data_IF_282740933300
#
_entry.id   IF_282740933300
#
_cell.length_a   1.000
_cell.length_b   1.000
_cell.length_c   1.000
_cell.angle_alpha   90.00
_cell.angle_beta   90.00
_cell.angle_gamma   90.00
#
_symmetry.space_group_name_H-M   'P 1'
#
loop_
_entity.id
_entity.type
_entity.pdbx_description
1 polymer ?
#
# COMPACT_ATOMS: atom_id res chain seq x y z
N UNK A 1 -14.60 30.83 -5.48
CA UNK A 1 -15.62 31.04 -5.12
C UNK A 1 -15.85 32.82 -5.01
N UNK A 2 -14.82 33.14 -4.44
CA UNK A 2 -14.69 34.42 -4.09
C UNK A 2 -14.86 35.33 -5.73
N UNK A 3 -14.93 35.23 -6.80
CA UNK A 3 -14.85 35.58 -8.49
C UNK A 3 -16.57 35.29 -8.63
N UNK A 4 -17.30 34.44 -7.76
CA UNK A 4 -18.69 34.43 -8.23
C UNK A 4 -20.04 35.46 -8.24
N UNK A 5 -20.97 35.13 -8.65
CA UNK A 5 -21.36 36.31 -8.35
C UNK A 5 -22.50 35.34 -7.30
N UNK A 6 -23.12 35.52 -6.28
CA UNK A 6 -24.09 35.30 -5.25
C UNK A 6 -24.89 34.54 -5.62
N UNK A 7 -26.05 34.94 -6.86
CA UNK A 7 -26.70 34.41 -6.97
C UNK A 7 -26.23 33.01 -7.94
N UNK A 8 -25.15 32.88 -8.25
CA UNK A 8 -24.56 31.83 -8.92
C UNK A 8 -24.19 30.36 -8.28
N UNK A 9 -23.71 31.00 -6.83
CA UNK A 9 -22.80 30.15 -5.85
C UNK A 9 -23.49 28.66 -5.53
N UNK A 10 -25.52 28.50 -5.45
CA UNK A 10 -26.08 27.65 -5.35
C UNK A 10 -26.11 26.73 -6.20
N UNK A 11 -25.79 26.79 -7.80
CA UNK A 11 -25.74 26.15 -9.08
C UNK A 11 -24.24 25.48 -9.05
N UNK A 12 -23.46 26.69 -8.62
CA UNK A 12 -21.97 25.76 -8.62
C UNK A 12 -21.53 24.77 -7.50
N UNK A 13 -22.17 25.36 -6.21
CA UNK A 13 -21.64 23.89 -5.63
C UNK A 13 -22.28 22.58 -5.62
N UNK A 14 -24.28 22.76 -5.92
CA UNK A 14 -24.75 21.63 -6.45
C UNK A 14 -23.81 20.98 -7.95
N UNK A 15 -23.68 21.86 -8.82
CA UNK A 15 -23.51 20.94 -10.23
C UNK A 15 -21.81 20.84 -10.40
N UNK A 16 -20.95 21.31 -9.56
CA UNK A 16 -19.52 21.18 -10.03
C UNK A 16 -18.82 20.59 -8.28
N UNK A 17 -18.94 21.33 -7.33
CA UNK A 17 -17.71 21.75 -6.06
C UNK A 17 -18.49 20.47 -5.50
N UNK A 18 -19.82 19.88 -4.66
CA UNK A 18 -20.15 18.86 -4.04
C UNK A 18 -20.12 17.47 -4.76
N UNK A 19 -20.27 17.64 -6.44
CA UNK A 19 -20.03 16.02 -6.82
C UNK A 19 -18.46 16.16 -6.89
N UNK A 20 -17.65 16.93 -7.26
CA UNK A 20 -16.09 17.04 -7.13
C UNK A 20 -15.57 15.91 -6.29
N UNK A 21 -16.16 17.54 -4.58
CA UNK A 21 -15.55 17.29 -3.53
C UNK A 21 -15.86 14.83 -2.97
N UNK A 22 -17.16 15.00 -3.17
CA UNK A 22 -17.70 13.57 -2.99
C UNK A 22 -16.94 12.45 -4.06
N UNK A 23 -16.69 12.77 -4.99
CA UNK A 23 -15.63 11.89 -5.98
C UNK A 23 -14.68 11.58 -5.57
N UNK A 24 -13.38 12.61 -5.31
CA UNK A 24 -12.61 12.41 -4.89
C UNK A 24 -12.43 11.67 -3.02
N UNK A 25 -13.74 11.91 -2.82
CA UNK A 25 -13.44 11.03 -1.11
C UNK A 25 -13.73 9.57 -1.81
N UNK A 26 -14.70 9.51 -2.52
CA UNK A 26 -15.06 8.08 -3.08
C UNK A 26 -13.96 7.19 -3.37
N UNK A 27 -12.98 8.52 -4.45
CA UNK A 27 -12.03 7.42 -5.28
C UNK A 27 -10.93 7.38 -3.75
N UNK A 28 -10.49 8.10 -3.14
CA UNK A 28 -9.98 8.04 -2.15
C UNK A 28 -10.43 7.12 -0.78
N UNK A 29 -11.60 6.53 -0.32
CA UNK A 29 -12.21 5.76 -0.03
C UNK A 29 -11.75 4.34 -0.70
N UNK A 30 -12.23 3.71 -2.10
CA UNK A 30 -11.66 2.87 -2.48
C UNK A 30 -10.24 2.08 -2.33
N UNK A 31 -9.35 3.53 -2.67
CA UNK A 31 -7.88 3.00 -2.17
C UNK A 31 -7.68 2.59 -1.08
N UNK A 32 -8.16 3.14 -0.13
CA UNK A 32 -7.68 2.75 1.40
C UNK A 32 -8.45 1.59 1.55
N UNK A 33 -9.59 1.51 1.02
CA UNK A 33 -10.41 -0.16 1.56
C UNK A 33 -9.83 -1.30 0.83
N UNK A 34 -8.88 -0.69 -0.37
CA UNK A 34 -7.87 -1.85 -1.57
C UNK A 34 -7.12 -1.90 -0.26
N UNK A 35 -6.32 -0.90 0.34
CA UNK A 35 -4.97 -1.18 0.69
C UNK A 35 -5.33 -1.62 2.24
N UNK A 36 -6.03 -1.27 3.25
CA UNK A 36 -6.69 -2.45 4.13
C UNK A 36 -6.72 -3.30 3.89
N UNK A 37 -7.63 -3.94 3.12
CA UNK A 37 -7.64 -5.47 3.12
C UNK A 37 -6.92 -6.19 2.50
N UNK A 38 -5.57 -5.61 1.33
CA UNK A 38 -4.80 -6.45 1.22
C UNK A 38 -3.56 -6.83 2.11
N UNK A 39 -3.32 -5.12 3.01
CA UNK A 39 -2.78 -5.99 4.44
C UNK A 39 -3.23 -6.72 5.24
N UNK A 40 -4.29 -6.17 5.38
CA UNK A 40 -4.89 -7.63 6.21
C UNK A 40 -5.07 -9.19 6.15
N UNK A 41 -5.25 -9.38 4.49
CA UNK A 41 -4.97 -10.33 3.90
C UNK A 41 -3.59 -11.39 4.40
N UNK A 42 -2.37 -10.37 4.65
CA UNK A 42 -1.32 -10.15 4.81
C UNK A 42 -1.28 -10.81 6.31
N UNK A 43 -2.06 -10.23 7.24
CA UNK A 43 -1.78 -10.11 8.61
C UNK A 43 -1.03 -9.06 9.46
N UNK A 44 -0.91 -8.34 7.94
CA UNK A 44 0.44 -6.80 8.77
C UNK A 44 -0.55 -5.57 8.96
N UNK A 45 -0.30 -5.22 10.41
CA UNK A 45 -1.17 -4.49 11.34
C UNK A 45 -1.04 -3.03 10.69
N UNK A 46 -0.32 -2.97 9.80
CA UNK A 46 -0.25 -1.80 8.48
C UNK A 46 -1.90 -1.28 8.30
N UNK A 47 -2.43 -2.41 7.66
CA UNK A 47 -3.58 -2.50 7.64
C UNK A 47 -4.35 -1.55 8.05
N UNK A 48 -4.57 -1.38 9.85
CA UNK A 48 -5.23 -0.70 10.45
C UNK A 48 -5.10 0.68 10.28
N UNK A 49 -3.67 1.27 10.12
CA UNK A 49 -3.54 2.35 9.41
C UNK A 49 -4.41 2.87 8.33
N UNK A 50 -4.85 1.84 7.50
CA UNK A 50 -5.53 2.09 6.08
C UNK A 50 -7.20 2.37 6.84
N UNK A 51 -7.41 1.60 7.77
CA UNK A 51 -8.33 0.98 8.09
C UNK A 51 -9.33 2.42 9.06
N UNK A 52 -8.25 3.15 9.70
CA UNK A 52 -8.39 4.43 10.23
C UNK A 52 -8.69 6.17 8.64
N UNK A 53 -8.19 5.73 7.62
CA UNK A 53 -8.06 6.39 6.84
C UNK A 53 -9.82 6.32 5.86
N UNK A 54 -9.76 4.73 5.78
CA UNK A 54 -11.51 4.58 5.58
C UNK A 54 -12.41 4.97 6.08
N UNK A 55 -12.43 4.93 7.44
CA UNK A 55 -13.21 5.40 8.34
C UNK A 55 -13.39 6.89 8.17
N UNK A 56 -12.33 8.02 8.18
CA UNK A 56 -12.18 9.36 7.93
C UNK A 56 -13.32 9.42 6.77
N UNK A 57 -12.71 8.65 5.36
CA UNK A 57 -13.56 8.76 4.21
C UNK A 57 -14.86 8.95 4.37
N UNK A 58 -15.69 7.73 4.80
CA UNK A 58 -16.86 7.34 5.16
C UNK A 58 -17.29 8.45 5.85
N UNK A 59 -17.36 8.85 6.93
CA UNK A 59 -17.81 10.09 8.00
C UNK A 59 -17.54 11.13 7.16
N UNK A 60 -16.59 11.62 6.47
CA UNK A 60 -16.33 12.96 5.26
C UNK A 60 -17.78 12.79 4.08
N UNK A 61 -17.69 11.61 3.12
CA UNK A 61 -18.82 11.12 2.87
C UNK A 61 -20.24 11.65 3.10
N UNK A 62 -20.35 11.31 4.33
CA UNK A 62 -21.93 11.54 5.56
C UNK A 62 -21.72 12.95 5.49
N UNK A 63 -20.83 13.48 5.79
CA UNK A 63 -21.13 15.07 6.40
C UNK A 63 -20.62 15.67 4.84
N UNK A 64 -20.78 15.51 3.99
CA UNK A 64 -20.76 16.49 2.57
C UNK A 64 -21.71 16.20 2.24
N UNK A 65 -22.90 14.51 2.49
CA UNK A 65 -24.22 14.39 1.65
C UNK A 65 -24.42 15.38 2.77
N UNK A 66 -24.62 15.35 3.72
CA UNK A 66 -25.63 16.41 5.19
C UNK A 66 -25.63 17.86 4.55
N UNK A 67 -24.26 18.31 4.19
CA UNK A 67 -23.98 19.81 4.30
C UNK A 67 -24.65 19.98 2.54
N UNK A 68 -24.48 19.17 1.22
CA UNK A 68 -25.12 19.61 0.39
C UNK A 68 -26.80 19.48 0.48
N UNK A 69 -27.41 18.67 1.51
CA UNK A 69 -28.63 18.41 1.50
C UNK A 69 -29.22 19.90 2.45
N UNK A 70 -28.85 20.54 3.18
CA UNK A 70 -28.64 21.56 4.11
C UNK A 70 -28.63 23.39 3.60
N UNK A 71 -27.77 23.14 2.51
CA UNK A 71 -27.18 24.41 1.91
C UNK A 71 -28.55 25.10 1.10
N UNK A 72 -28.02 26.46 1.54
CA UNK A 72 -29.38 27.39 0.30
C UNK A 72 -30.58 26.96 0.77
N UNK A 73 -30.92 26.94 2.42
CA UNK A 73 -32.25 26.51 3.20
C UNK A 73 -32.91 25.33 2.82
N UNK A 74 -32.05 24.11 2.09
CA UNK A 74 -32.48 23.08 1.33
C UNK A 74 -32.89 23.07 -0.05
N UNK A 75 -32.61 24.37 -0.78
CA UNK A 75 -33.07 24.38 -2.16
C UNK A 75 -33.00 23.05 -3.01
N UNK A 76 -31.87 22.07 -2.56
CA UNK A 76 -31.14 21.11 -3.13
C UNK A 76 -31.64 19.87 -2.93
N UNK A 77 -32.18 19.51 -1.61
CA UNK A 77 -32.83 18.59 -0.35
C UNK A 77 -33.23 17.53 -1.65
N UNK A 78 -32.95 16.18 -1.34
CA UNK A 78 -33.35 14.99 -1.93
C UNK A 78 -32.62 15.13 -3.02
N UNK A 79 -32.10 16.52 -3.75
CA UNK A 79 -31.20 15.75 -4.70
C UNK A 79 -30.02 14.73 -4.55
N UNK A 80 -29.12 13.83 -5.00
CA UNK A 80 -28.34 13.08 -4.93
C UNK A 80 -28.33 12.34 -3.61
N UNK A 81 -29.63 11.77 -3.47
CA UNK A 81 -29.75 11.29 -1.87
C UNK A 81 -30.04 9.91 -2.00
N UNK A 82 -29.47 9.36 -3.35
CA UNK A 82 -29.37 8.00 -4.10
C UNK A 82 -28.25 7.60 -3.35
N UNK A 83 -28.26 5.92 -3.69
CA UNK A 83 -26.68 5.36 -2.94
C UNK A 83 -25.67 5.31 -4.02
N UNK A 84 -24.74 6.43 -3.73
CA UNK A 84 -23.40 6.88 -4.52
C UNK A 84 -22.08 5.97 -3.73
N UNK A 85 -22.27 5.04 -2.38
CA UNK A 85 -21.24 4.29 -2.62
C UNK A 85 -22.06 2.20 -2.71
N UNK A 86 -21.43 1.30 -3.54
CA UNK A 86 -21.63 0.44 -3.59
C UNK A 86 -23.29 0.39 -4.65
N UNK A 87 -23.52 1.09 -4.76
CA UNK A 87 -24.42 1.05 -6.15
C UNK A 87 -24.88 -0.59 -6.66
N UNK A 88 -26.40 -0.84 -6.43
CA UNK A 88 -26.78 -1.72 -7.41
C UNK A 88 -27.28 -1.81 -8.21
N UNK A 89 -28.54 -1.39 -7.72
CA UNK A 89 -29.90 -1.11 -8.21
C UNK A 89 -30.65 -0.04 -7.92
N UNK A 90 -31.58 0.61 -8.74
CA UNK A 90 -32.35 1.65 -8.58
C UNK A 90 -32.89 1.90 -7.50
N UNK A 91 -33.40 0.87 -6.74
CA UNK A 91 -34.50 0.59 -5.63
C UNK A 91 -33.67 0.36 -4.26
N UNK A 92 -32.54 0.76 -4.10
CA UNK A 92 -31.91 0.28 -3.35
C UNK A 92 -31.69 1.77 -2.26
N UNK A 93 -32.25 1.52 -1.19
CA UNK A 93 -32.09 2.84 0.10
C UNK A 93 -30.43 2.81 0.63
N UNK A 94 -29.50 3.49 0.76
CA UNK A 94 -28.47 3.81 1.30
C UNK A 94 -27.36 3.03 0.87
N UNK A 95 -26.36 4.01 1.40
CA UNK A 95 -24.83 3.85 0.67
C UNK A 95 -24.29 1.89 1.21
N UNK A 96 -23.59 1.85 0.57
CA UNK A 96 -23.45 0.10 1.48
C UNK A 96 -21.32 0.44 1.16
N UNK A 97 -21.30 1.19 2.25
CA UNK A 97 -19.73 1.26 2.74
C UNK A 97 -18.77 -0.02 2.63
N UNK A 98 -17.43 -0.01 2.24
CA UNK A 98 -16.41 -1.00 2.13
C UNK A 98 -16.36 -1.50 4.28
N UNK A 99 -16.42 -2.18 3.97
CA UNK A 99 -15.84 -3.20 5.19
C UNK A 99 -14.45 -2.79 5.53
N UNK A 100 -14.13 -2.34 6.85
CA UNK A 100 -13.18 -2.12 7.69
C UNK A 100 -12.66 -3.68 7.75
N UNK A 101 -11.28 -3.83 7.80
CA UNK A 101 -10.79 -5.03 8.15
C UNK A 101 -9.34 -3.92 9.46
N UNK A 102 -9.91 -5.13 10.53
CA UNK A 102 -8.40 -4.96 11.38
C UNK A 102 -7.55 -6.16 12.01
N UNK A 103 -6.28 -6.46 12.55
CA UNK A 103 -5.39 -6.51 12.51
C UNK A 103 -4.75 -6.73 13.93
N UNK A 104 -5.25 -7.76 14.69
CA UNK A 104 -4.43 -7.27 16.22
C UNK A 104 -2.69 -7.74 16.15
N UNK A 105 -2.34 -6.98 16.36
CA UNK A 105 -0.38 -6.04 16.84
C UNK A 105 -0.72 -7.44 17.53
N UNK A 106 1.04 -8.26 17.25
CA UNK A 106 1.68 -9.17 18.50
C UNK A 106 1.94 -8.24 19.43
N UNK A 107 2.13 -8.87 20.38
CA UNK A 107 2.55 -8.19 21.94
C UNK A 107 3.80 -7.57 21.99
N UNK A 108 4.39 -7.88 20.66
CA UNK A 108 6.12 -7.21 21.06
C UNK A 108 5.97 -7.24 19.19
N UNK A 109 7.42 -6.37 19.19
CA UNK A 109 7.95 -6.24 17.29
C UNK A 109 8.16 -7.46 17.07
N UNK A 110 7.40 -7.75 15.49
CA UNK A 110 8.12 -8.50 14.91
C UNK A 110 8.32 -8.37 13.38
N UNK A 111 9.30 -8.83 13.00
CA UNK A 111 9.55 -8.88 11.55
C UNK A 111 8.65 -9.61 10.62
N UNK A 112 8.29 -9.06 9.81
CA UNK A 112 8.01 -10.02 8.20
C UNK A 112 8.02 -8.77 7.19
N UNK A 113 8.90 -9.85 5.96
CA UNK A 113 8.95 -9.24 4.84
C UNK A 113 8.65 -9.69 3.55
N UNK A 114 8.05 -8.68 2.65
CA UNK A 114 7.05 -9.14 1.41
C UNK A 114 7.64 -8.38 0.47
N UNK A 115 7.20 -9.32 -0.82
CA UNK A 115 7.32 -8.21 -2.26
C UNK A 115 6.50 -7.21 -2.26
N UNK A 116 6.32 -5.63 -2.71
CA UNK A 116 5.71 -4.80 -3.00
C UNK A 116 4.47 -5.53 -4.14
N UNK A 117 4.82 -6.46 -4.98
CA UNK A 117 4.42 -7.10 -5.99
C UNK A 117 3.44 -8.73 -6.15
N UNK A 118 4.15 -8.99 -4.63
CA UNK A 118 3.42 -10.20 -4.54
C UNK A 118 2.77 -10.39 -3.04
N UNK A 119 1.69 -11.01 -2.80
CA UNK A 119 1.39 -11.88 -1.56
C UNK A 119 1.77 -12.44 -0.58
N UNK A 120 2.72 -13.01 -1.17
CA UNK A 120 3.73 -13.83 0.09
C UNK A 120 4.25 -12.95 0.92
N UNK A 121 4.50 -13.72 2.30
CA UNK A 121 4.75 -13.27 3.31
C UNK A 121 6.27 -13.84 3.88
N UNK A 122 7.22 -13.50 3.99
CA UNK A 122 8.20 -14.52 5.06
C UNK A 122 8.29 -13.67 6.40
N UNK A 123 7.91 -14.62 7.07
CA UNK A 123 7.69 -14.40 8.98
C UNK A 123 8.72 -15.14 9.35
N UNK A 124 9.32 -15.00 10.16
CA UNK A 124 10.45 -16.08 10.92
C UNK A 124 9.59 -16.13 12.27
N UNK A 125 8.48 -17.40 11.94
CA UNK A 125 7.78 -17.75 13.44
C UNK A 125 7.53 -19.13 13.34
N UNK A 126 7.34 -20.09 14.71
CA UNK A 126 7.03 -21.50 14.89
C UNK A 126 7.81 -22.38 14.26
N UNK A 127 9.59 -21.90 14.00
CA UNK A 127 9.98 -22.88 13.15
C UNK A 127 10.20 -23.08 11.94
N UNK A 128 9.21 -22.36 10.89
CA UNK A 128 9.07 -22.31 9.52
C UNK A 128 10.28 -21.01 9.04
N UNK A 129 11.31 -21.45 8.66
CA UNK A 129 11.96 -20.43 8.23
C UNK A 129 11.96 -20.21 6.34
N UNK A 130 11.21 -19.64 5.88
CA UNK A 130 11.49 -19.42 4.67
C UNK A 130 12.12 -18.18 4.16
N UNK A 131 13.02 -18.72 2.67
CA UNK A 131 13.81 -17.97 2.49
C UNK A 131 13.46 -17.48 0.77
N UNK A 132 13.24 -16.08 0.61
CA UNK A 132 13.00 -15.43 -0.84
C UNK A 132 13.73 -15.89 -1.94
N UNK A 133 13.74 -15.94 -3.06
CA UNK A 133 14.40 -16.25 -3.92
C UNK A 133 13.89 -15.12 -5.06
N UNK A 134 14.91 -13.75 -5.44
CA UNK A 134 14.61 -12.79 -6.16
C UNK A 134 15.56 -13.42 -7.27
N UNK A 135 14.79 -13.52 -8.48
CA UNK A 135 15.36 -13.95 -9.63
C UNK A 135 14.95 -12.96 -10.44
N UNK A 136 14.63 -11.62 -10.11
CA UNK A 136 14.26 -10.49 -11.13
C UNK A 136 15.53 -10.12 -12.14
N UNK A 137 16.56 -10.19 -11.23
CA UNK A 137 17.65 -9.59 -12.05
C UNK A 137 18.89 -10.64 -12.89
N UNK A 138 17.98 -11.44 -13.37
CA UNK A 138 18.19 -12.89 -14.43
C UNK A 138 17.56 -12.34 -15.69
N UNK A 139 16.87 -11.26 -16.04
CA UNK A 139 16.16 -10.60 -16.88
C UNK A 139 16.17 -9.50 -17.62
N UNK A 140 16.63 -9.32 -18.80
CA UNK A 140 16.79 -7.66 -18.97
C UNK A 140 15.39 -7.16 -18.80
N UNK A 141 16.38 -5.64 -18.35
CA UNK A 141 15.52 -5.09 -17.86
C UNK A 141 14.59 -4.59 -16.76
N UNK A 142 15.19 -5.62 -15.72
CA UNK A 142 14.55 -5.70 -14.54
C UNK A 142 15.86 -5.16 -13.78
N UNK A 143 15.92 -3.60 -12.88
CA UNK A 143 16.79 -2.83 -12.62
C UNK A 143 16.36 -2.54 -10.97
N UNK A 144 15.27 -3.11 -10.35
CA UNK A 144 15.08 -2.46 -9.02
C UNK A 144 13.95 -3.72 -8.37
N UNK A 145 14.19 -4.01 -7.51
CA UNK A 145 12.54 -4.95 -6.92
C UNK A 145 12.80 -4.07 -5.19
N UNK A 146 11.06 -3.88 -4.99
CA UNK A 146 10.84 -3.43 -4.05
C UNK A 146 10.40 -4.62 -3.24
N UNK A 147 11.21 -4.75 -2.10
CA UNK A 147 10.21 -5.11 -0.87
C UNK A 147 9.43 -4.24 0.26
N UNK A 148 9.13 -4.56 1.12
CA UNK A 148 7.99 -4.06 2.26
C UNK A 148 8.44 -4.64 3.26
N UNK A 149 9.66 -4.12 4.25
CA UNK A 149 10.15 -4.43 5.78
C UNK A 149 8.62 -4.00 6.99
N UNK A 150 7.78 -4.97 7.48
CA UNK A 150 7.12 -4.82 8.17
C UNK A 150 7.07 -4.74 9.49
N UNK A 151 6.34 -4.30 10.71
CA UNK A 151 6.40 -4.60 12.29
C UNK A 151 5.07 -5.03 12.44
N UNK A 152 4.84 -6.51 12.51
CA UNK A 152 3.57 -6.83 12.67
C UNK A 152 2.78 -6.88 14.44
N UNK A 153 3.94 -6.22 15.29
CA UNK A 153 3.62 -6.26 17.01
C UNK A 153 4.17 -4.99 16.71
N UNK A 154 3.59 -4.26 18.72
CA UNK A 154 3.56 -3.38 19.10
C UNK A 154 4.71 -2.99 19.17
N UNK A 155 5.07 -1.36 19.48
CA UNK A 155 6.45 -0.86 19.34
C UNK A 155 6.98 -0.77 18.10
N UNK A 156 8.06 -0.51 18.01
CA UNK A 156 9.20 -0.61 16.57
C UNK A 156 10.38 -1.59 16.89
N UNK A 157 10.95 -1.73 15.73
CA UNK A 157 12.57 -2.40 16.14
C UNK A 157 13.25 -1.54 15.34
N UNK A 158 14.63 -1.66 14.97
CA UNK A 158 15.33 -1.66 14.39
C UNK A 158 16.10 -2.65 13.35
N UNK A 159 16.02 -2.44 12.25
CA UNK A 159 16.21 -2.96 11.20
C UNK A 159 17.51 -3.23 11.02
N UNK A 160 18.39 -4.31 10.62
CA UNK A 160 19.23 -4.79 11.02
C UNK A 160 19.70 -5.31 9.37
N UNK A 161 20.17 -5.04 8.46
CA UNK A 161 20.26 -5.58 7.30
C UNK A 161 21.71 -5.86 6.86
N UNK A 162 22.04 -7.28 6.54
CA UNK A 162 23.11 -7.50 6.13
C UNK A 162 23.40 -8.40 4.63
N UNK A 163 24.80 -7.72 3.93
CA UNK A 163 24.36 -8.52 2.59
C UNK A 163 26.00 -8.83 2.01
N UNK A 164 26.16 -10.15 1.50
CA UNK A 164 27.34 -10.44 1.51
C UNK A 164 28.20 -9.59 0.32
N UNK A 165 29.48 -9.59 0.11
CA UNK A 165 30.11 -8.26 -0.64
C UNK A 165 29.59 -8.62 -2.27
N UNK A 166 29.17 -7.84 -2.77
CA UNK A 166 28.15 -7.72 -4.17
C UNK A 166 28.25 -6.67 -5.11
N UNK A 167 29.36 -6.65 -6.09
CA UNK A 167 29.34 -5.42 -6.48
C UNK A 167 28.14 -4.75 -7.37
N UNK A 168 27.33 -5.59 -7.77
CA UNK A 168 26.32 -5.59 -8.68
C UNK A 168 24.93 -5.17 -8.05
N UNK A 169 24.95 -5.30 -6.63
CA UNK A 169 23.55 -5.21 -6.15
C UNK A 169 23.77 -4.25 -4.88
N UNK A 170 23.04 -3.14 -4.79
CA UNK A 170 22.66 -2.14 -4.07
C UNK A 170 21.54 -1.81 -3.21
N UNK A 171 21.35 -1.89 -1.98
CA UNK A 171 20.53 -1.61 -1.11
C UNK A 171 20.27 -0.17 -0.62
N UNK A 172 18.94 0.17 -0.52
CA UNK A 172 18.67 1.22 -0.06
C UNK A 172 17.66 1.05 0.59
N UNK A 173 16.91 1.46 1.76
CA UNK A 173 16.29 1.25 2.78
C UNK A 173 15.51 3.01 3.38
N UNK A 174 14.30 2.80 3.29
CA UNK A 174 13.49 4.56 3.42
C UNK A 174 13.68 4.76 5.06
N UNK A 175 13.91 4.08 6.32
CA UNK A 175 14.27 4.09 7.44
C UNK A 175 14.47 2.81 8.09
N UNK A 176 15.72 2.73 9.23
CA UNK A 176 16.03 1.79 9.59
C UNK A 176 15.31 1.14 10.83
N UNK A 177 14.73 2.38 11.55
CA UNK A 177 13.07 2.48 12.80
C UNK A 177 12.04 1.68 12.04
N UNK A 178 11.64 0.69 12.01
CA UNK A 178 9.90 -0.22 11.54
C UNK A 178 9.43 0.18 12.52
N UNK A 179 8.63 1.12 12.32
CA UNK A 179 7.08 1.34 13.33
C UNK A 179 5.78 0.31 12.67
N UNK A 180 5.65 0.57 11.28
CA UNK A 180 4.90 0.04 10.77
C UNK A 180 5.04 -0.96 9.45
N UNK A 181 6.01 0.00 8.95
CA UNK A 181 6.15 -0.36 7.50
C UNK A 181 7.24 0.44 6.64
N UNK A 182 8.02 0.10 6.05
CA UNK A 182 9.21 0.35 5.67
C UNK A 182 9.76 -0.46 4.36
N UNK A 183 10.69 1.18 3.24
CA UNK A 183 10.93 0.21 1.69
C UNK A 183 12.37 -0.04 1.80
N UNK A 184 12.31 -1.16 1.55
CA UNK A 184 13.44 -1.68 1.16
C UNK A 184 13.80 -1.66 -0.34
N UNK A 185 14.88 -1.25 -1.14
CA UNK A 185 15.20 -1.37 -2.44
C UNK A 185 16.31 -2.09 -2.75
N UNK A 186 16.35 -3.20 -3.81
CA UNK A 186 16.98 -3.67 -4.11
C UNK A 186 17.74 -3.21 -5.12
N UNK A 187 18.42 -2.82 -5.29
CA UNK A 187 18.81 -1.95 -6.63
C UNK A 187 20.02 -2.65 -7.51
N UNK A 188 19.97 -3.42 -8.89
CA UNK A 188 20.34 -3.83 -9.58
C UNK A 188 21.83 -3.03 -10.36
N UNK A 189 22.99 -3.08 -10.25
CA UNK A 189 23.82 -2.19 -11.34
C UNK A 189 23.89 -2.61 -12.32
N UNK A 190 23.40 -2.99 -13.94
CA UNK A 190 23.46 -3.18 -14.76
C UNK A 190 24.69 -3.86 -15.33
N UNK A 191 26.03 -2.54 -15.46
CA UNK A 191 27.21 -2.27 -15.83
C UNK A 191 28.26 -3.19 -14.71
N UNK A 192 27.61 -3.85 -13.72
CA UNK A 192 28.78 -4.46 -12.79
C UNK A 192 28.13 -5.98 -12.43
N UNK A 193 27.06 -6.74 -13.50
CA UNK A 193 26.33 -7.51 -13.44
C UNK A 193 27.48 -8.81 -14.14
N UNK A 194 27.76 -10.12 -13.13
CA UNK A 194 28.41 -10.82 -13.52
C UNK A 194 27.89 -11.87 -14.65
N UNK A 195 29.21 -12.10 -15.79
CA UNK A 195 28.75 -13.27 -16.85
C UNK A 195 28.26 -14.36 -16.33
N UNK A 196 28.15 -15.05 -15.54
CA UNK A 196 27.73 -16.13 -15.24
C UNK A 196 26.61 -16.06 -14.25
N UNK A 197 25.70 -17.13 -13.42
CA UNK A 197 24.90 -16.38 -12.52
C UNK A 197 25.29 -16.29 -11.29
N UNK A 198 25.47 -15.71 -10.38
CA UNK A 198 26.10 -15.31 -9.40
C UNK A 198 25.13 -15.03 -8.43
N UNK A 199 24.57 -15.48 -6.44
CA UNK A 199 24.15 -15.66 -6.10
C UNK A 199 24.35 -14.41 -4.62
N UNK A 200 23.67 -13.50 -4.52
CA UNK A 200 24.22 -12.46 -3.30
C UNK A 200 23.32 -13.01 -1.94
N UNK A 201 23.46 -13.31 -0.64
CA UNK A 201 22.73 -13.56 0.30
C UNK A 201 22.37 -11.94 0.97
N UNK A 202 21.16 -11.62 0.94
CA UNK A 202 20.72 -10.65 2.07
C UNK A 202 20.13 -11.06 3.49
N UNK A 203 20.52 -10.59 4.59
CA UNK A 203 19.36 -10.75 5.66
C UNK A 203 19.25 -9.56 6.33
N UNK A 204 17.51 -9.63 6.55
CA UNK A 204 17.24 -8.64 7.69
C UNK A 204 16.79 -9.42 8.84
N UNK A 205 17.35 -8.60 10.10
CA UNK A 205 16.84 -8.82 11.02
C UNK A 205 16.14 -7.89 11.99
N UNK A 206 15.43 -8.04 12.83
CA UNK A 206 14.69 -7.25 13.86
C UNK A 206 15.84 -7.68 15.20
N UNK A 207 16.33 -8.15 15.29
CA UNK A 207 17.33 -8.34 16.39
C UNK A 207 16.62 -9.88 17.63
N UNK A 208 15.93 -10.57 17.13
CA UNK A 208 14.98 -11.99 17.31
C UNK A 208 15.01 -12.60 16.70
N UNK A 209 14.22 -12.26 14.68
CA UNK A 209 14.30 -12.99 14.17
C UNK A 209 14.63 -12.02 12.87
N UNK A 210 15.45 -13.34 11.68
CA UNK A 210 16.25 -13.14 10.54
C UNK A 210 15.89 -13.63 9.81
N UNK A 211 15.08 -13.02 8.14
CA UNK A 211 14.78 -13.40 7.29
C UNK A 211 15.33 -12.90 6.23
N UNK A 212 15.81 -14.60 5.63
CA UNK A 212 17.58 -14.39 4.36
C UNK A 212 16.50 -14.81 2.90
N UNK A 213 17.25 -14.02 2.05
CA UNK A 213 17.11 -13.65 0.74
C UNK A 213 18.22 -14.14 -0.14
N UNK A 214 18.07 -15.02 -1.40
CA UNK A 214 18.88 -15.01 -2.21
C UNK A 214 18.45 -14.26 -3.42
N UNK A 215 19.41 -13.35 -3.84
CA UNK A 215 19.47 -12.35 -5.07
C UNK A 215 20.02 -12.97 -6.08
N UNK A 216 19.64 -13.49 -7.09
CA UNK A 216 20.30 -14.06 -8.21
C UNK A 216 20.45 -12.63 -9.52
N UNK A 217 22.05 -12.29 -9.49
CA UNK A 217 21.92 -11.51 -11.09
C UNK A 217 22.64 -12.38 -12.09
N UNK A 218 22.79 -12.28 -13.25
CA UNK A 218 23.72 -12.36 -14.51
C UNK A 218 23.28 -11.01 -15.82
N UNK A 219 24.22 -11.06 -16.38
CA UNK A 219 24.28 -10.33 -17.73
C UNK A 219 23.56 -10.92 -18.48
N UNK A 220 22.48 -10.49 -18.82
CA UNK A 220 21.80 -11.19 -20.38
C UNK A 220 22.00 -10.65 -20.97
N UNK A 221 22.76 -10.52 -22.50
CA UNK A 221 22.74 -10.49 -23.70
C UNK A 221 21.60 -10.43 -24.65
N UNK A 222 20.89 -9.14 -25.02
CA UNK A 222 19.59 -9.16 -25.39
C UNK A 222 19.41 -10.25 -26.85
N UNK A 223 20.84 -10.64 -27.42
CA UNK A 223 20.87 -11.24 -28.38
C UNK A 223 20.66 -12.76 -28.14
N UNK A 224 20.70 -13.43 -26.97
CA UNK A 224 20.44 -14.99 -25.96
C UNK A 224 18.69 -14.67 -26.24
N UNK A 225 17.90 -13.92 -26.52
CA UNK A 225 16.28 -14.17 -25.97
C UNK A 225 15.89 -15.06 -27.08
N UNK A 226 15.45 -15.82 -27.08
CA UNK A 226 14.32 -16.78 -28.28
C UNK A 226 13.21 -15.76 -28.47
N UNK A 227 13.31 -15.45 -29.63
CA UNK A 227 12.15 -15.13 -30.61
C UNK A 227 11.08 -15.58 -30.09
#
# INVERSE_FOLDING_TARGET
>A
EQELPAESLPAFYSMIYDNLTKGINLIQMQIYAGKNHHYARQGKKYANYFGEKLSECIRQDQTLTDLAMKRWNGKWYGMGMGSHVGFRKWNEDGCRYPVRMYVEPFGKPRLMVSRADDDRILVKNYGICESMEIRDFLYAGNREVILEVANDGEGSFLCEIEAEPCKWLKLEMSSREVKDQEILKLICCPGLLPEDEETCNVRISDGDAVVELKVYGKKVNIDDVPE
#
